data_IF_049173988098
#
_entry.id   IF_049173988098
#
_cell.length_a   1.000
_cell.length_b   1.000
_cell.length_c   1.000
_cell.angle_alpha   90.00
_cell.angle_beta   90.00
_cell.angle_gamma   90.00
#
_symmetry.space_group_name_H-M   'P 1'
#
loop_
_entity.id
_entity.type
_entity.pdbx_description
1 polymer ?
#
# COMPACT_ATOMS: atom_id res chain seq x y z
N UNK A 1 5.91 10.29 -5.69
CA UNK A 1 5.16 9.53 -6.04
C UNK A 1 6.26 8.05 -6.19
N UNK A 2 5.77 6.87 -5.67
CA UNK A 2 6.68 5.62 -5.38
C UNK A 2 5.79 4.60 -6.15
N UNK A 3 6.54 3.77 -7.47
CA UNK A 3 6.50 2.87 -7.92
C UNK A 3 7.22 1.50 -7.39
N UNK A 4 5.89 0.69 -7.17
CA UNK A 4 6.20 -0.48 -6.52
C UNK A 4 6.56 -1.62 -7.51
N UNK A 5 7.98 -2.11 -7.77
CA UNK A 5 8.15 -3.26 -8.42
C UNK A 5 7.60 -4.61 -8.77
N UNK A 6 6.77 -4.73 -8.04
CA UNK A 6 5.82 -5.75 -7.30
C UNK A 6 4.48 -5.69 -7.46
N UNK A 7 4.03 -6.74 -7.79
CA UNK A 7 2.33 -6.81 -7.69
C UNK A 7 2.19 -7.27 -6.48
N UNK A 8 0.36 -6.78 -6.17
CA UNK A 8 -0.33 -7.16 -4.38
C UNK A 8 -0.37 -8.62 -4.74
N UNK A 9 -0.07 -9.37 -5.76
CA UNK A 9 0.05 -10.94 -5.32
C UNK A 9 1.20 -11.25 -4.49
N UNK A 10 2.48 -10.92 -5.86
CA UNK A 10 4.25 -10.87 -5.08
C UNK A 10 4.18 -10.51 -3.53
N UNK A 11 3.86 -9.28 -3.31
CA UNK A 11 3.34 -8.72 -1.91
C UNK A 11 3.17 -9.59 -0.85
N UNK A 12 2.06 -10.20 -0.96
CA UNK A 12 0.84 -11.04 -0.56
C UNK A 12 1.77 -11.95 0.06
N UNK A 13 2.32 -13.01 -1.41
CA UNK A 13 3.14 -14.24 -1.32
C UNK A 13 4.58 -13.97 -0.46
N UNK A 14 5.18 -12.40 -0.38
CA UNK A 14 6.41 -12.89 0.37
C UNK A 14 5.79 -12.28 1.56
N UNK A 15 5.13 -11.71 2.22
CA UNK A 15 4.39 -11.41 3.74
C UNK A 15 3.89 -12.62 4.10
N UNK A 16 3.74 -13.45 3.52
CA UNK A 16 2.55 -14.93 3.78
C UNK A 16 1.09 -14.83 3.51
N UNK A 17 0.74 -13.35 3.64
CA UNK A 17 -0.77 -12.72 3.67
C UNK A 17 -1.44 -13.26 1.99
N UNK A 18 -2.57 -12.91 2.08
CA UNK A 18 -3.16 -12.87 0.83
C UNK A 18 -3.46 -12.08 0.06
N UNK A 19 -3.76 -11.77 -1.29
CA UNK A 19 -3.97 -10.68 -1.67
C UNK A 19 -4.58 -9.86 -1.79
N UNK A 20 -5.63 -10.54 -0.70
CA UNK A 20 -7.18 -9.75 -0.93
C UNK A 20 -6.73 -8.47 0.42
N UNK A 21 -6.05 -9.54 1.91
CA UNK A 21 -5.45 -8.85 2.63
C UNK A 21 -4.53 -7.66 2.22
N UNK A 22 -3.73 -7.99 1.63
CA UNK A 22 -2.52 -6.66 1.14
C UNK A 22 -3.94 -5.41 0.35
N UNK A 23 -4.47 -5.80 -0.51
CA UNK A 23 -5.22 -4.56 -0.97
C UNK A 23 -6.18 -3.80 -0.23
N UNK A 24 -7.03 -4.91 1.13
CA UNK A 24 -7.90 -3.85 1.85
C UNK A 24 -6.96 -2.91 2.80
N UNK A 25 -5.51 -3.26 2.86
CA UNK A 25 -4.40 -2.39 3.64
C UNK A 25 -4.59 -1.09 2.97
N UNK A 26 -4.27 -1.36 1.09
CA UNK A 26 -3.81 -0.40 0.59
C UNK A 26 -5.21 0.80 0.08
N UNK A 27 -6.48 0.00 0.42
CA UNK A 27 -8.02 0.56 0.43
C UNK A 27 -7.93 1.37 1.43
N UNK A 28 -7.53 0.61 2.84
CA UNK A 28 -7.60 1.82 4.34
C UNK A 28 -6.69 2.96 4.03
N UNK A 29 -5.19 2.92 3.65
CA UNK A 29 -4.25 3.95 3.18
C UNK A 29 -5.33 5.01 2.59
N UNK A 30 -5.66 4.27 1.59
CA UNK A 30 -6.58 5.37 0.78
C UNK A 30 -7.39 6.52 1.27
N UNK A 31 -8.31 5.45 2.15
CA UNK A 31 -9.66 6.14 2.35
C UNK A 31 -9.26 6.88 3.56
N UNK A 32 -8.06 6.89 4.35
CA UNK A 32 -7.10 7.93 5.61
C UNK A 32 -6.91 8.82 5.08
N UNK A 33 -7.01 8.72 3.65
CA UNK A 33 -5.96 9.98 2.63
C UNK A 33 -4.05 10.11 3.16
N UNK A 34 -3.72 8.72 3.46
CA UNK A 34 -2.56 9.02 3.96
C UNK A 34 -1.57 8.42 2.33
N UNK A 35 -2.38 7.90 1.80
CA UNK A 35 -1.71 7.31 0.41
C UNK A 35 -2.75 7.72 -0.72
N UNK A 36 -2.51 7.89 -1.99
CA UNK A 36 -3.59 7.88 -3.62
C UNK A 36 -2.74 6.67 -4.17
N UNK A 37 -3.70 5.58 -4.88
CA UNK A 37 -3.68 4.50 -5.54
C UNK A 37 -3.58 5.30 -6.91
N UNK A 38 -2.41 5.29 -7.71
CA UNK A 38 -2.52 5.80 -9.38
C UNK A 38 -2.43 4.66 -10.13
N UNK A 39 -2.08 3.97 -9.53
CA UNK A 39 -2.54 2.41 -10.33
C UNK A 39 -2.12 0.88 -9.58
N UNK A 40 -2.50 0.12 -10.36
CA UNK A 40 -2.15 -1.27 -9.26
C UNK A 40 -0.78 -1.19 -9.28
N UNK A 41 0.27 -0.32 -9.81
CA UNK A 41 1.77 -0.53 -8.92
C UNK A 41 2.34 0.97 -8.82
N UNK A 42 1.71 2.04 -8.97
CA UNK A 42 2.03 3.22 -8.61
C UNK A 42 1.21 3.71 -7.61
N UNK A 43 1.82 4.72 -6.36
CA UNK A 43 0.94 4.71 -4.79
C UNK A 43 2.02 6.38 -5.06
N UNK A 44 1.61 7.28 -4.53
CA UNK A 44 2.43 8.72 -4.25
C UNK A 44 0.95 8.78 -2.62
N UNK A 45 2.84 8.99 -1.95
CA UNK A 45 2.75 9.13 -0.39
C UNK A 45 2.17 10.39 -0.34
N UNK A 46 1.18 11.19 0.33
CA UNK A 46 0.45 11.81 0.58
C UNK A 46 0.71 12.75 2.13
N UNK A 47 1.19 11.58 3.25
CA UNK A 47 1.37 12.10 4.59
C UNK A 47 2.34 10.87 4.89
N UNK A 48 3.57 10.99 4.63
CA UNK A 48 4.72 10.32 4.95
C UNK A 48 4.76 9.85 7.07
N UNK A 49 4.91 11.19 7.23
CA UNK A 49 4.91 11.13 8.63
C UNK A 49 3.49 10.11 9.27
N UNK A 50 2.69 10.15 9.28
CA UNK A 50 1.44 9.30 9.54
C UNK A 50 1.42 8.04 9.07
N UNK A 51 2.35 7.50 7.69
CA UNK A 51 2.44 6.18 7.60
C UNK A 51 3.82 5.88 8.07
N UNK A 52 4.92 6.59 8.42
CA UNK A 52 6.11 6.04 9.09
C UNK A 52 5.48 5.51 10.59
N UNK A 53 4.26 6.29 11.48
CA UNK A 53 3.82 5.75 12.56
C UNK A 53 2.89 4.75 12.72
N UNK A 54 2.44 4.24 11.39
CA UNK A 54 1.83 2.98 11.39
C UNK A 54 2.38 1.86 11.24
N UNK A 55 3.55 2.32 11.04
CA UNK A 55 4.46 0.60 10.66
C UNK A 55 5.24 0.14 12.17
N UNK A 56 5.47 1.40 12.83
CA UNK A 56 5.76 1.10 14.32
C UNK A 56 5.27 0.42 15.31
#
# INVERSE_FOLDING_TARGET
>A
QVELPMSRNDIGDYLGLTIETVSRVFTRLKEKGVIRLLSLRSIEILKRDTLLAMGE
#
